data_IF_749790209911
#
_entry.id   IF_749790209911
#
_cell.length_a   1.000
_cell.length_b   1.000
_cell.length_c   1.000
_cell.angle_alpha   90.00
_cell.angle_beta   90.00
_cell.angle_gamma   90.00
#
_symmetry.space_group_name_H-M   'P 1'
#
loop_
_entity.id
_entity.type
_entity.pdbx_description
1 polymer ?
#
# COMPACT_ATOMS: atom_id res chain seq x y z
N UNK A 1 -3.63 11.81 14.04
CA UNK A 1 -3.56 12.65 12.96
C UNK A 1 -1.60 13.01 13.09
N UNK A 2 -1.30 13.44 14.35
CA UNK A 2 0.21 13.60 14.65
C UNK A 2 1.11 12.56 13.85
N UNK A 3 0.63 11.19 13.82
CA UNK A 3 1.69 10.13 13.36
C UNK A 3 1.93 9.83 12.02
N UNK A 4 0.96 10.77 11.31
CA UNK A 4 0.62 10.74 9.72
C UNK A 4 1.61 11.56 9.01
N UNK A 5 1.72 12.98 10.06
CA UNK A 5 1.94 14.24 9.45
C UNK A 5 3.75 14.26 9.55
N UNK A 6 4.40 13.42 10.37
CA UNK A 6 5.66 12.97 10.65
C UNK A 6 6.14 12.33 9.52
N UNK A 7 5.42 11.13 9.13
CA UNK A 7 5.39 10.41 7.88
C UNK A 7 5.91 10.63 6.05
N UNK A 8 4.57 11.91 6.25
CA UNK A 8 4.51 12.73 5.47
C UNK A 8 5.70 13.97 4.74
N UNK A 9 6.05 14.35 6.21
CA UNK A 9 7.08 15.27 6.28
C UNK A 9 8.64 14.82 5.94
N UNK A 10 9.16 13.59 6.31
CA UNK A 10 9.81 12.65 5.99
C UNK A 10 10.10 12.37 4.62
N UNK A 11 8.47 11.75 4.10
CA UNK A 11 8.50 11.54 2.30
C UNK A 11 8.98 12.52 1.83
N UNK A 12 8.71 13.70 1.82
CA UNK A 12 8.67 15.23 1.28
C UNK A 12 10.07 15.19 1.54
N UNK A 13 11.02 14.99 2.43
CA UNK A 13 12.60 15.91 3.03
C UNK A 13 13.37 14.52 1.87
N UNK A 14 12.45 13.34 1.95
CA UNK A 14 13.24 12.59 0.99
C UNK A 14 13.75 12.76 -0.48
N UNK A 15 12.23 13.22 -0.51
CA UNK A 15 11.55 13.28 -2.40
C UNK A 15 13.10 14.52 -2.75
N UNK A 16 13.06 15.53 -1.65
CA UNK A 16 14.14 16.92 -1.43
C UNK A 16 15.33 16.63 -1.88
N UNK A 17 15.98 15.46 -1.05
CA UNK A 17 17.34 14.99 -0.76
C UNK A 17 17.97 14.22 -2.30
N UNK A 18 16.80 13.13 -2.29
CA UNK A 18 16.54 12.26 -4.23
C UNK A 18 16.92 13.45 -5.09
N UNK A 19 16.31 14.48 -5.02
CA UNK A 19 15.89 15.54 -6.33
C UNK A 19 17.52 15.86 -6.03
N UNK A 20 18.35 16.39 -4.72
CA UNK A 20 19.77 16.71 -4.76
C UNK A 20 20.48 16.00 -5.03
N UNK A 21 20.35 14.79 -4.88
CA UNK A 21 20.96 13.59 -5.00
C UNK A 21 21.41 13.39 -6.76
N UNK A 22 20.06 12.98 -7.34
CA UNK A 22 19.76 13.18 -8.83
C UNK A 22 20.18 14.54 -9.71
N UNK A 23 20.49 15.27 -9.17
CA UNK A 23 20.87 16.43 -9.84
C UNK A 23 22.71 16.93 -9.31
N UNK A 24 22.45 16.15 -8.68
CA UNK A 24 24.45 16.59 -8.56
C UNK A 24 25.41 14.92 -9.59
N UNK A 25 24.15 13.38 -9.38
CA UNK A 25 24.60 12.69 -10.58
C UNK A 25 24.22 12.96 -11.92
N UNK A 26 23.29 13.73 -11.96
CA UNK A 26 23.18 14.18 -13.55
C UNK A 26 24.27 15.02 -13.92
N UNK A 27 24.56 15.99 -12.47
CA UNK A 27 25.54 17.06 -13.21
C UNK A 27 26.76 16.73 -12.21
N UNK A 28 27.95 15.78 -12.20
CA UNK A 28 29.29 15.76 -11.30
C UNK A 28 29.96 16.83 -11.19
N UNK A 29 29.84 17.30 -10.11
CA UNK A 29 31.00 18.40 -10.17
C UNK A 29 32.72 18.25 -10.01
N UNK A 30 33.09 17.92 -11.15
CA UNK A 30 34.30 18.29 -11.40
C UNK A 30 35.50 18.51 -10.42
N UNK A 31 36.70 17.87 -9.97
CA UNK A 31 37.59 18.24 -9.46
C UNK A 31 38.83 18.94 -9.94
N UNK A 32 39.25 19.99 -9.83
CA UNK A 32 40.17 20.74 -10.84
C UNK A 32 41.12 21.26 -10.05
N UNK A 33 42.34 20.67 -10.87
CA UNK A 33 43.73 20.79 -10.24
C UNK A 33 44.07 21.84 -10.98
N UNK A 34 45.33 21.95 -10.10
CA UNK A 34 45.58 23.72 -10.81
C UNK A 34 46.88 23.23 -10.35
N UNK A 35 48.23 23.06 -11.48
CA UNK A 35 49.59 22.71 -11.40
C UNK A 35 49.95 23.99 -11.57
N UNK A 36 50.42 24.41 -10.23
CA UNK A 36 51.18 25.72 -8.97
C UNK A 36 52.58 25.88 -10.15
N UNK A 37 53.57 24.63 -10.18
CA UNK A 37 54.61 24.74 -10.55
C UNK A 37 54.43 24.92 -12.38
N UNK A 38 53.58 25.05 -13.35
CA UNK A 38 53.58 25.59 -14.72
C UNK A 38 53.13 26.89 -14.79
N UNK A 39 52.18 27.14 -13.21
CA UNK A 39 51.92 28.60 -13.24
C UNK A 39 52.76 29.70 -12.55
N UNK A 40 53.97 28.97 -12.40
CA UNK A 40 55.25 29.81 -11.62
C UNK A 40 56.25 29.99 -13.12
N UNK A 41 56.33 29.14 -14.14
CA UNK A 41 56.87 29.68 -15.16
C UNK A 41 56.45 30.36 -16.07
N UNK A 42 54.82 31.40 -15.74
CA UNK A 42 54.49 32.04 -16.67
C UNK A 42 54.76 33.22 -16.19
N UNK A 43 54.96 33.73 -14.80
CA UNK A 43 55.04 34.45 -13.71
C UNK A 43 56.13 35.68 -14.21
N UNK A 44 56.19 36.91 -14.88
CA UNK A 44 56.75 38.01 -15.05
C UNK A 44 57.93 37.86 -13.41
N UNK A 45 59.15 38.17 -13.95
CA UNK A 45 60.13 37.88 -12.71
C UNK A 45 60.23 39.15 -11.66
N UNK A 46 59.50 40.35 -12.57
CA UNK A 46 59.75 41.29 -11.30
C UNK A 46 58.35 40.99 -10.61
N UNK A 47 57.61 40.32 -10.36
CA UNK A 47 56.48 39.81 -9.52
C UNK A 47 56.93 38.23 -9.04
N UNK A 48 57.76 37.90 -9.32
CA UNK A 48 58.26 36.51 -8.56
C UNK A 48 59.27 36.96 -7.38
N UNK A 49 59.63 37.63 -7.30
CA UNK A 49 61.18 38.33 -5.95
C UNK A 49 60.04 39.23 -5.25
N UNK A 50 58.68 39.30 -5.19
CA UNK A 50 58.25 39.99 -4.25
C UNK A 50 57.07 39.21 -3.94
N UNK A 51 57.36 38.21 -2.63
CA UNK A 51 56.23 37.24 -1.87
C UNK A 51 55.06 37.80 -1.88
N UNK A 52 54.52 39.32 -1.71
CA UNK A 52 53.02 39.72 -1.88
C UNK A 52 52.35 40.06 -3.20
N UNK A 53 53.55 40.38 -3.68
CA UNK A 53 52.90 40.53 -5.19
C UNK A 53 52.50 39.22 -5.82
N UNK A 54 53.27 38.40 -5.64
CA UNK A 54 53.30 37.12 -6.31
C UNK A 54 51.93 36.24 -5.51
N UNK A 55 51.77 36.48 -4.38
CA UNK A 55 50.23 36.26 -4.02
C UNK A 55 49.10 36.81 -4.07
N UNK A 56 49.10 38.00 -4.36
CA UNK A 56 48.02 38.40 -5.18
C UNK A 56 47.61 38.61 -6.90
N UNK A 57 48.86 37.48 -7.79
CA UNK A 57 48.81 37.30 -9.07
C UNK A 57 47.87 36.54 -8.75
N UNK A 58 48.67 35.32 -8.04
CA UNK A 58 48.09 33.52 -7.67
C UNK A 58 46.25 33.91 -7.29
N UNK A 59 46.10 34.49 -6.75
CA UNK A 59 44.70 34.81 -6.19
C UNK A 59 44.04 35.26 -7.24
N UNK A 60 44.38 36.52 -7.89
CA UNK A 60 43.60 36.68 -9.28
C UNK A 60 43.62 35.75 -10.27
N UNK A 61 44.67 34.80 -11.08
CA UNK A 61 44.93 33.66 -11.80
C UNK A 61 43.53 32.71 -11.18
N UNK A 62 43.69 32.34 -9.93
CA UNK A 62 42.58 31.10 -9.46
C UNK A 62 41.12 31.83 -9.55
N UNK A 63 41.25 33.09 -9.44
CA UNK A 63 39.73 33.88 -9.05
C UNK A 63 39.20 34.27 -11.02
N UNK A 64 39.98 34.35 -11.76
CA UNK A 64 39.72 33.81 -13.27
C UNK A 64 39.24 32.94 -13.65
N UNK A 65 40.13 31.62 -13.06
CA UNK A 65 39.76 30.87 -13.32
C UNK A 65 38.47 29.59 -12.68
N UNK A 66 37.86 30.66 -11.76
CA UNK A 66 36.51 30.46 -10.97
C UNK A 66 35.90 30.66 -11.82
N UNK A 67 35.99 32.20 -11.89
CA UNK A 67 34.64 32.90 -12.83
C UNK A 67 34.49 32.16 -14.41
N UNK A 68 35.56 31.41 -15.17
CA UNK A 68 35.38 31.27 -15.92
C UNK A 68 34.36 29.75 -15.82
N UNK A 69 34.78 29.37 -15.14
CA UNK A 69 34.07 28.13 -14.46
C UNK A 69 32.85 27.95 -14.33
N UNK A 70 32.48 28.97 -13.19
CA UNK A 70 31.17 29.10 -12.83
C UNK A 70 30.49 30.18 -13.89
N UNK A 71 30.61 30.44 -15.29
CA UNK A 71 29.64 31.05 -16.42
C UNK A 71 29.71 29.84 -17.34
N UNK A 72 30.59 28.33 -16.95
CA UNK A 72 30.28 27.29 -18.17
C UNK A 72 29.00 26.54 -18.37
N UNK A 73 28.37 26.61 -18.93
CA UNK A 73 26.87 25.94 -19.23
C UNK A 73 27.06 24.65 -18.75
N UNK A 74 25.90 23.88 -18.01
CA UNK A 74 26.21 22.64 -17.38
C UNK A 74 25.98 21.14 -18.73
N UNK A 75 26.10 21.42 -19.82
CA UNK A 75 25.97 20.80 -21.10
C UNK A 75 27.15 21.14 -21.99
N UNK A 76 27.97 22.04 -21.72
CA UNK A 76 29.59 22.51 -22.36
C UNK A 76 30.62 21.68 -22.08
N UNK A 77 30.60 21.15 -23.04
CA UNK A 77 32.34 20.39 -22.98
C UNK A 77 33.22 21.27 -21.90
N UNK A 78 34.11 20.70 -21.17
CA UNK A 78 35.10 21.13 -20.70
C UNK A 78 36.62 21.80 -21.53
N UNK A 79 36.78 22.67 -21.82
CA UNK A 79 38.27 23.18 -22.63
C UNK A 79 38.87 23.35 -21.37
N UNK A 80 40.18 23.17 -21.31
CA UNK A 80 41.25 23.83 -20.46
C UNK A 80 42.75 23.74 -20.93
N UNK A 81 43.49 24.76 -20.40
CA UNK A 81 44.73 24.23 -20.43
C UNK A 81 45.45 23.34 -19.97
N UNK A 82 47.27 22.92 -20.70
CA UNK A 82 47.69 21.75 -19.85
C UNK A 82 48.08 21.88 -18.29
N UNK A 83 48.02 23.19 -18.16
CA UNK A 83 48.26 23.50 -16.77
C UNK A 83 47.22 23.54 -15.57
N UNK A 84 46.07 23.02 -16.04
CA UNK A 84 44.72 23.02 -15.65
C UNK A 84 44.40 20.88 -15.68
N UNK A 85 44.15 20.51 -14.55
CA UNK A 85 43.96 18.73 -14.65
C UNK A 85 42.08 18.95 -14.20
N UNK A 86 41.20 18.20 -15.26
CA UNK A 86 40.05 18.35 -15.13
C UNK A 86 39.71 16.51 -14.58
N UNK A 87 39.62 16.10 -13.44
CA UNK A 87 38.96 14.98 -13.36
C UNK A 87 37.90 14.83 -13.03
N UNK A 88 36.68 14.00 -13.62
CA UNK A 88 35.88 14.15 -13.24
C UNK A 88 36.07 13.23 -12.00
N UNK A 89 34.90 13.87 -10.96
CA UNK A 89 35.23 13.51 -9.73
C UNK A 89 34.54 11.76 -9.92
N UNK A 90 34.93 10.89 -10.55
CA UNK A 90 34.25 9.04 -9.99
C UNK A 90 33.08 9.55 -8.97
N UNK A 91 32.12 9.99 -9.49
CA UNK A 91 30.65 10.16 -8.27
C UNK A 91 30.23 8.49 -7.94
N UNK A 92 30.70 8.05 -7.23
CA UNK A 92 30.03 6.92 -6.90
C UNK A 92 29.92 5.71 -8.08
N UNK A 93 30.57 4.56 -8.36
CA UNK A 93 30.32 2.89 -8.70
C UNK A 93 29.18 3.12 -9.23
N UNK A 94 28.71 3.12 -10.39
CA UNK A 94 27.57 3.34 -11.16
C UNK A 94 26.36 1.89 -10.84
N UNK A 95 27.23 1.30 -9.33
CA UNK A 95 26.32 0.40 -9.19
C UNK A 95 25.81 0.53 -7.80
N UNK A 96 25.93 1.86 -7.23
CA UNK A 96 25.30 1.83 -5.99
C UNK A 96 24.53 3.51 -6.07
N UNK A 97 23.69 3.71 -6.99
CA UNK A 97 21.84 4.13 -7.31
C UNK A 97 21.46 3.68 -5.85
N UNK A 98 21.46 4.76 -5.38
CA UNK A 98 20.14 4.33 -3.86
C UNK A 98 18.87 3.68 -4.17
N UNK A 99 18.54 2.35 -4.06
CA UNK A 99 17.19 1.97 -4.44
C UNK A 99 16.18 2.54 -3.48
N UNK A 100 15.80 3.95 -4.32
CA UNK A 100 14.51 4.81 -3.91
C UNK A 100 13.35 3.96 -3.69
N UNK A 101 13.10 2.69 -4.53
CA UNK A 101 11.88 2.36 -4.64
C UNK A 101 11.58 1.73 -3.39
N UNK A 102 12.51 0.80 -2.61
CA UNK A 102 12.25 0.28 -1.32
C UNK A 102 11.51 1.32 -0.28
N UNK A 103 12.61 2.53 -0.18
CA UNK A 103 12.39 3.60 0.89
C UNK A 103 10.73 3.82 0.31
N UNK A 104 10.74 4.63 -0.91
CA UNK A 104 9.08 4.94 -1.03
C UNK A 104 8.14 3.92 -0.78
N UNK A 105 8.26 2.74 -1.04
CA UNK A 105 6.98 1.33 -0.78
C UNK A 105 7.20 1.37 0.68
N UNK A 106 8.63 1.59 1.70
CA UNK A 106 8.28 1.41 2.70
C UNK A 106 7.26 3.01 3.58
N UNK A 107 7.53 4.40 3.09
CA UNK A 107 7.17 5.72 3.48
C UNK A 107 5.76 5.58 2.92
N UNK A 108 4.94 4.86 2.13
CA UNK A 108 3.96 4.74 1.22
C UNK A 108 3.06 3.90 2.63
N UNK A 109 3.74 2.57 3.07
CA UNK A 109 2.75 1.94 4.19
C UNK A 109 2.88 2.72 5.24
N UNK A 110 3.55 3.31 6.26
CA UNK A 110 3.07 4.35 6.76
C UNK A 110 2.67 5.39 6.94
N UNK A 111 2.35 5.72 5.74
CA UNK A 111 1.20 6.88 4.77
C UNK A 111 0.16 6.33 5.75
N UNK A 112 -0.22 5.30 4.66
CA UNK A 112 -1.40 4.53 4.85
C UNK A 112 -1.78 4.12 6.07
N UNK A 113 -0.87 3.29 6.87
CA UNK A 113 -0.69 2.96 8.57
C UNK A 113 -1.65 4.07 9.48
N UNK A 114 -0.73 5.40 9.13
CA UNK A 114 -1.14 6.54 9.86
C UNK A 114 -2.67 7.24 9.53
N UNK A 115 -2.73 7.06 7.63
CA UNK A 115 -4.14 7.44 8.00
C UNK A 115 -5.43 6.80 8.00
N UNK A 116 -4.99 5.20 8.46
CA UNK A 116 -6.05 4.50 8.81
C UNK A 116 -6.65 3.59 7.61
N UNK A 117 -6.03 4.09 6.10
CA UNK A 117 -6.98 3.92 5.31
C UNK A 117 -6.20 2.60 4.65
N UNK A 118 -7.36 1.54 4.13
CA UNK A 118 -6.58 0.50 3.93
C UNK A 118 -6.07 0.18 2.21
N UNK A 119 -4.98 -0.59 2.17
CA UNK A 119 -4.55 -0.81 1.12
C UNK A 119 -5.04 -1.19 -0.31
N UNK A 120 -6.30 -1.97 0.06
CA UNK A 120 -7.17 -2.12 -0.99
C UNK A 120 -7.30 -0.68 -1.89
N UNK A 121 -8.08 -0.14 -1.25
CA UNK A 121 -8.49 1.68 -1.73
C UNK A 121 -7.66 2.02 -3.21
N UNK A 122 -6.01 1.96 -2.47
CA UNK A 122 -5.25 2.27 -3.21
C UNK A 122 -4.66 1.58 -4.05
N UNK A 123 -5.64 0.45 -4.92
CA UNK A 123 -4.78 -0.91 -5.78
C UNK A 123 -3.31 -1.01 -5.17
N UNK A 124 -2.87 -1.30 -3.94
CA UNK A 124 -1.99 -2.02 -3.82
C UNK A 124 -2.52 -3.18 -3.26
N UNK A 125 -2.44 -4.38 -4.16
CA UNK A 125 -3.45 -5.78 -3.55
C UNK A 125 -2.30 -6.64 -4.17
N UNK A 126 -0.90 -6.24 -3.89
CA UNK A 126 -0.07 -7.04 -4.40
C UNK A 126 -0.14 -8.60 -3.17
N UNK A 127 -0.49 -9.51 -3.74
CA UNK A 127 -0.49 -11.16 -2.84
C UNK A 127 -1.79 -11.15 -1.84
N UNK A 128 -2.63 -10.32 -2.17
CA UNK A 128 -4.18 -10.48 -1.68
C UNK A 128 -5.07 -10.69 -2.27
N UNK A 129 -6.05 -12.06 -1.54
CA UNK A 129 -6.88 -12.88 -2.28
C UNK A 129 -8.55 -11.86 -2.41
N UNK A 130 -9.53 -12.03 -3.11
CA UNK A 130 -10.65 -11.23 -2.71
C UNK A 130 -11.29 -11.26 -1.61
N UNK A 131 -11.04 -12.75 -0.96
CA UNK A 131 -11.72 -13.30 0.21
C UNK A 131 -11.24 -12.27 1.32
N UNK A 132 -9.86 -11.65 1.46
CA UNK A 132 -8.74 -10.45 2.12
C UNK A 132 -9.53 -9.26 2.36
N UNK A 133 -9.79 -9.36 0.76
CA UNK A 133 -10.24 -7.63 0.58
C UNK A 133 -11.69 -7.27 1.07
N UNK A 134 -12.61 -8.41 1.32
CA UNK A 134 -13.98 -8.15 1.82
C UNK A 134 -13.69 -7.72 3.20
N UNK A 135 -12.74 -8.98 4.03
CA UNK A 135 -12.59 -8.93 5.69
C UNK A 135 -11.69 -7.40 5.81
N UNK A 136 -11.12 -6.43 5.00
CA UNK A 136 -10.30 -5.18 4.56
C UNK A 136 -11.79 -4.05 4.99
N UNK A 137 -12.46 -4.52 3.74
CA UNK A 137 -13.56 -3.41 3.86
C UNK A 137 -14.23 -3.43 4.84
N UNK A 138 -15.11 -4.52 5.70
CA UNK A 138 -15.47 -4.62 6.63
C UNK A 138 -14.89 -4.05 7.87
N UNK A 139 -13.82 -4.00 8.05
CA UNK A 139 -13.42 -3.26 8.87
C UNK A 139 -13.34 -1.52 8.87
N UNK A 140 -12.80 -1.08 7.50
CA UNK A 140 -13.37 0.08 7.19
C UNK A 140 -15.06 0.79 7.20
N UNK A 141 -15.64 -0.03 6.99
CA UNK A 141 -16.79 0.16 7.13
C UNK A 141 -17.30 0.11 9.40
N UNK A 142 -17.08 -0.73 9.60
CA UNK A 142 -16.76 -0.49 11.35
C UNK A 142 -16.62 0.60 11.98
N UNK A 143 -14.86 1.09 10.94
CA UNK A 143 -14.76 2.39 11.43
C UNK A 143 -15.69 3.26 11.17
N UNK A 144 -16.08 3.34 9.98
CA UNK A 144 -17.10 4.90 9.66
C UNK A 144 -18.45 4.36 10.51
N UNK A 145 -18.95 3.29 10.90
CA UNK A 145 -20.25 3.02 12.30
C UNK A 145 -19.94 3.57 13.48
N UNK A 146 -18.36 3.20 13.64
CA UNK A 146 -17.90 4.03 15.23
C UNK A 146 -18.12 5.64 15.39
N UNK A 147 -17.78 6.38 13.78
CA UNK A 147 -17.84 7.90 13.71
C UNK A 147 -19.45 8.19 13.57
N UNK A 148 -19.96 7.21 12.83
CA UNK A 148 -22.09 7.62 13.05
C UNK A 148 -22.37 7.47 14.25
N UNK A 149 -21.86 6.90 15.21
CA UNK A 149 -22.35 6.66 16.68
C UNK A 149 -21.90 7.73 17.29
N UNK A 150 -21.16 8.30 17.41
CA UNK A 150 -20.67 9.85 17.84
C UNK A 150 -20.95 10.75 17.25
N UNK A 151 -21.22 10.98 15.71
CA UNK A 151 -22.23 11.83 15.29
C UNK A 151 -23.43 11.76 15.65
N UNK A 152 -24.26 11.03 15.57
CA UNK A 152 -25.43 10.52 16.45
C UNK A 152 -25.60 10.79 17.63
N UNK A 153 -24.77 10.42 18.17
CA UNK A 153 -24.98 10.91 20.30
C UNK A 153 -25.02 12.66 20.20
N UNK A 154 -24.73 13.27 19.22
CA UNK A 154 -23.65 14.97 19.16
C UNK A 154 -25.33 15.33 18.93
N UNK A 155 -25.96 14.86 17.52
CA UNK A 155 -26.89 15.07 16.90
C UNK A 155 -28.42 14.97 17.81
N UNK A 156 -28.60 13.41 18.70
CA UNK A 156 -29.57 13.53 19.35
C UNK A 156 -29.44 14.12 20.84
N UNK A 157 -28.16 14.74 21.46
CA UNK A 157 -28.10 15.81 22.09
C UNK A 157 -28.56 17.28 21.96
N UNK A 158 -28.18 17.76 20.74
CA UNK A 158 -28.93 18.92 20.35
C UNK A 158 -30.42 19.48 20.12
N UNK A 159 -30.61 17.82 19.55
CA UNK A 159 -31.68 17.81 18.96
C UNK A 159 -32.88 17.90 20.17
N UNK A 160 -32.60 16.98 20.94
CA UNK A 160 -33.23 17.09 23.05
C UNK A 160 -32.91 18.60 23.40
N UNK A 161 -31.98 18.81 23.34
CA UNK A 161 -31.77 20.71 24.03
C UNK A 161 -32.71 21.18 23.28
N UNK A 162 -33.08 21.18 21.40
CA UNK A 162 -33.92 22.17 21.10
C UNK A 162 -35.52 21.60 21.14
N UNK A 163 -35.59 20.50 21.37
CA UNK A 163 -36.92 20.14 21.68
C UNK A 163 -37.64 20.62 23.17
N UNK A 164 -36.84 20.51 24.28
CA UNK A 164 -36.61 21.11 25.36
C UNK A 164 -36.69 22.51 25.43
N UNK A 165 -35.93 23.29 24.76
CA UNK A 165 -36.31 25.46 24.85
C UNK A 165 -37.82 25.42 23.69
N UNK A 166 -38.11 24.81 23.30
CA UNK A 166 -39.35 24.78 22.47
C UNK A 166 -40.80 24.34 23.82
N UNK A 167 -40.82 23.27 24.51
CA UNK A 167 -41.35 23.17 25.23
C UNK A 167 -42.22 21.29 24.75
N UNK A 168 -41.51 20.69 23.88
CA UNK A 168 -41.79 19.33 23.64
C UNK A 168 -41.53 18.53 24.48
N UNK A 169 -41.99 17.61 24.87
CA UNK A 169 -41.21 16.23 25.72
C UNK A 169 -41.52 15.11 24.61
N UNK A 170 -39.97 14.96 23.89
CA UNK A 170 -39.45 14.32 23.08
C UNK A 170 -38.41 13.68 23.08
N UNK A 171 -38.01 12.73 22.89
CA UNK A 171 -36.76 12.00 22.41
C UNK A 171 -36.15 11.92 20.81
N UNK A 172 -35.95 12.77 20.35
CA UNK A 172 -35.33 12.80 19.20
C UNK A 172 -34.09 11.52 19.00
N UNK A 173 -34.90 10.88 18.00
CA UNK A 173 -34.03 9.48 17.61
C UNK A 173 -33.32 9.68 16.46
N UNK A 174 -31.73 9.65 16.35
CA UNK A 174 -31.51 9.33 14.97
C UNK A 174 -30.76 8.23 14.46
N UNK A 175 -31.42 7.70 12.98
CA UNK A 175 -30.30 6.80 12.48
C UNK A 175 -30.08 7.09 10.89
N UNK A 176 -28.22 6.28 11.74
CA UNK A 176 -27.61 6.49 10.00
C UNK A 176 -28.34 4.64 8.99
N UNK A 177 -28.38 5.16 7.74
CA UNK A 177 -27.89 4.18 6.73
C UNK A 177 -26.85 3.29 7.37
N UNK A 178 -27.07 1.79 7.28
CA UNK A 178 -25.73 0.97 7.27
C UNK A 178 -25.10 1.13 5.86
N UNK A 179 -23.61 1.32 6.07
CA UNK A 179 -23.08 0.98 4.68
C UNK A 179 -22.88 -0.68 4.39
N UNK A 180 -23.57 -1.00 3.44
CA UNK A 180 -23.09 -2.49 3.18
C UNK A 180 -22.16 -2.72 3.15
N UNK A 181 -21.90 -3.89 3.30
CA UNK A 181 -19.99 -4.45 2.58
C UNK A 181 -20.24 -6.05 2.46
N UNK A 182 -21.12 -6.74 2.24
CA UNK A 182 -21.81 -8.37 1.66
C UNK A 182 -21.11 -7.81 0.42
N UNK A 183 -20.86 -8.62 0.01
CA UNK A 183 -21.45 -8.92 -1.45
C UNK A 183 -22.75 -9.39 -1.56
N UNK A 184 -23.27 -9.07 -2.26
CA UNK A 184 -25.16 -9.47 -2.89
C UNK A 184 -24.97 -11.13 -3.06
N UNK A 185 -23.96 -11.46 -3.51
CA UNK A 185 -23.08 -13.29 -3.36
C UNK A 185 -23.08 -13.77 -2.67
N UNK A 186 -22.46 -13.35 -1.40
CA UNK A 186 -22.10 -13.87 -0.12
C UNK A 186 -23.39 -13.83 0.49
N UNK A 187 -24.22 -13.09 0.05
CA UNK A 187 -25.78 -12.92 0.96
C UNK A 187 -26.22 -13.79 0.73
N UNK A 188 -26.32 -14.35 -0.76
CA UNK A 188 -27.23 -15.46 -1.47
C UNK A 188 -26.58 -16.76 -0.34
N UNK A 189 -25.23 -17.09 -1.08
CA UNK A 189 -24.49 -18.32 -0.45
C UNK A 189 -25.30 -18.90 1.06
N UNK A 190 -24.70 -17.30 2.26
CA UNK A 190 -24.94 -17.67 3.78
C UNK A 190 -26.75 -18.39 3.45
N UNK A 191 -27.34 -17.42 2.73
CA UNK A 191 -28.70 -17.70 2.99
C UNK A 191 -29.31 -19.03 2.14
N UNK A 192 -28.39 -19.88 0.60
CA UNK A 192 -28.48 -20.99 0.68
C UNK A 192 -27.85 -21.81 1.54
N UNK A 193 -26.47 -21.58 2.18
CA UNK A 193 -26.12 -22.67 3.56
C UNK A 193 -27.15 -22.74 4.21
N UNK A 194 -28.17 -21.99 5.07
CA UNK A 194 -28.97 -21.81 6.12
C UNK A 194 -29.37 -22.61 5.68
N UNK A 195 -30.28 -22.25 4.43
CA UNK A 195 -31.45 -23.16 3.80
C UNK A 195 -31.08 -25.03 4.27
N UNK A 196 -29.97 -25.20 3.57
CA UNK A 196 -29.21 -26.55 3.23
C UNK A 196 -29.18 -26.81 4.64
N UNK A 197 -28.97 -26.07 5.69
CA UNK A 197 -28.70 -26.84 7.38
C UNK A 197 -29.95 -27.00 7.91
N UNK A 198 -31.38 -26.35 7.87
CA UNK A 198 -32.52 -26.70 8.06
C UNK A 198 -33.21 -27.80 7.34
N UNK A 199 -32.71 -28.06 6.08
CA UNK A 199 -32.94 -29.03 5.13
C UNK A 199 -32.43 -30.64 5.73
N UNK A 200 -31.56 -30.34 6.08
CA UNK A 200 -30.70 -31.62 6.86
C UNK A 200 -30.95 -31.79 7.93
N UNK A 201 -31.52 -30.96 9.27
CA UNK A 201 -31.42 -30.96 9.98
C UNK A 201 -33.32 -31.59 10.23
N UNK A 202 -34.09 -31.33 8.87
CA UNK A 202 -35.10 -31.75 8.96
C UNK A 202 -35.30 -33.18 8.91
N UNK A 203 -33.88 -33.90 7.78
CA UNK A 203 -34.09 -34.66 6.91
C UNK A 203 -33.32 -35.87 8.41
N UNK A 204 -33.27 -35.86 8.70
CA UNK A 204 -32.33 -35.87 10.36
C UNK A 204 -33.15 -36.14 11.92
N UNK A 205 -34.55 -35.68 11.05
CA UNK A 205 -35.35 -35.71 11.90
C UNK A 205 -34.95 -34.73 13.58
N UNK A 206 -34.34 -33.57 13.25
CA UNK A 206 -33.96 -33.21 14.72
C UNK A 206 -34.64 -31.83 15.08
N UNK A 207 -35.17 -31.08 13.77
CA UNK A 207 -36.31 -30.40 13.86
C UNK A 207 -37.89 -30.92 13.32
N UNK A 208 -38.90 -29.87 13.92
CA UNK A 208 -40.27 -29.54 13.12
C UNK A 208 -40.26 -28.99 11.75
N UNK A 209 -40.99 -29.96 10.47
CA UNK A 209 -40.95 -28.72 9.39
C UNK A 209 -41.50 -27.40 9.46
N UNK A 210 -42.24 -27.17 10.79
CA UNK A 210 -42.85 -25.84 10.85
C UNK A 210 -42.17 -25.03 11.08
N UNK A 211 -40.81 -25.76 12.41
CA UNK A 211 -40.40 -24.35 12.94
C UNK A 211 -38.69 -24.38 11.86
N UNK A 212 -38.96 -25.17 10.71
CA UNK A 212 -37.37 -24.74 9.57
C UNK A 212 -38.02 -24.29 9.00
N UNK A 213 -39.54 -24.18 8.85
CA UNK A 213 -40.35 -22.96 7.41
C UNK A 213 -40.23 -21.92 7.89
N UNK A 214 -40.63 -21.36 9.13
CA UNK A 214 -40.70 -20.75 10.31
C UNK A 214 -39.40 -19.53 9.96
N UNK A 215 -38.20 -20.08 10.12
CA UNK A 215 -36.91 -19.66 10.30
C UNK A 215 -36.02 -19.28 9.26
N UNK A 216 -36.53 -20.39 7.98
CA UNK A 216 -35.67 -20.29 6.64
C UNK A 216 -37.00 -18.88 5.69
N UNK A 217 -38.00 -19.53 5.44
CA UNK A 217 -38.88 -18.62 4.59
C UNK A 217 -40.12 -17.88 5.63
N UNK A 218 -39.78 -17.48 6.94
CA UNK A 218 -40.81 -16.74 7.39
C UNK A 218 -42.04 -17.03 7.30
N UNK A 219 -42.81 -18.07 7.05
CA UNK A 219 -44.05 -18.87 6.77
C UNK A 219 -44.60 -19.01 7.96
N UNK A 220 -45.83 -18.78 8.37
CA UNK A 220 -46.38 -19.77 9.90
C UNK A 220 -46.18 -21.10 9.83
N UNK A 221 -46.53 -21.83 9.08
CA UNK A 221 -46.63 -23.71 9.20
C UNK A 221 -45.94 -24.22 7.65
N UNK A 222 -44.88 -25.27 7.58
CA UNK A 222 -44.71 -25.89 6.22
C UNK A 222 -45.98 -26.17 5.62
N UNK A 223 -46.30 -26.27 4.19
CA UNK A 223 -47.09 -27.11 3.47
C UNK A 223 -47.29 -28.59 3.95
N UNK A 224 -46.07 -28.95 4.24
CA UNK A 224 -46.36 -30.95 4.70
C UNK A 224 -45.21 -31.21 5.82
N UNK A 225 -45.47 -32.25 6.91
CA UNK A 225 -44.75 -32.19 7.58
C UNK A 225 -43.51 -33.24 7.66
N UNK A 226 -43.27 -33.92 6.61
CA UNK A 226 -42.33 -34.59 5.61
C UNK A 226 -41.90 -34.13 4.58
N UNK A 227 -40.82 -34.12 4.31
CA UNK A 227 -39.94 -33.92 2.94
C UNK A 227 -40.53 -34.78 2.27
N UNK A 228 -41.40 -35.03 1.08
CA UNK A 228 -41.66 -36.14 0.45
C UNK A 228 -40.72 -36.89 -0.03
N UNK A 229 -40.51 -38.84 0.02
CA UNK A 229 -39.63 -39.66 -0.03
C UNK A 229 -39.10 -39.18 -1.53
N UNK A 230 -39.73 -39.45 -2.67
CA UNK A 230 -39.85 -38.79 -3.88
C UNK A 230 -38.14 -37.35 -4.56
N UNK A 231 -38.20 -36.61 -3.50
CA UNK A 231 -36.67 -35.54 -3.88
C UNK A 231 -35.27 -35.91 -3.36
N UNK A 232 -35.22 -36.42 -4.35
CA UNK A 232 -33.46 -36.46 -3.91
C UNK A 232 -32.81 -35.20 -4.15
N UNK A 233 -32.89 -34.40 -2.66
CA UNK A 233 -31.45 -33.48 -2.26
C UNK A 233 -30.28 -33.65 -2.78
N UNK A 234 -29.93 -33.32 -4.03
CA UNK A 234 -27.79 -33.61 -3.98
C UNK A 234 -27.45 -32.01 -3.43
N UNK A 235 -27.22 -32.00 -2.29
CA UNK A 235 -26.28 -31.11 -1.16
C UNK A 235 -25.34 -31.34 -2.18
N UNK A 236 -24.90 -30.65 -3.10
CA UNK A 236 -23.41 -30.14 -3.22
C UNK A 236 -22.37 -29.44 -2.69
N UNK A 237 -22.18 -29.76 -1.46
CA UNK A 237 -20.56 -29.08 -1.06
C UNK A 237 -20.03 -28.26 -2.06
N UNK A 238 -20.34 -27.04 -1.95
CA UNK A 238 -19.46 -25.79 -3.01
C UNK A 238 -18.19 -26.11 -2.56
N UNK A 239 -17.28 -27.30 -2.29
CA UNK A 239 -15.58 -26.94 -2.10
C UNK A 239 -15.23 -27.19 -3.62
N UNK A 240 -14.17 -26.61 -4.00
CA UNK A 240 -13.76 -26.32 -5.01
C UNK A 240 -13.08 -27.73 -4.89
N UNK A 241 -13.53 -28.63 -5.77
CA UNK A 241 -12.92 -29.86 -5.66
C UNK A 241 -11.30 -29.98 -5.94
N UNK A 242 -10.27 -29.78 -4.91
CA UNK A 242 -8.73 -29.97 -5.22
C UNK A 242 -8.94 -31.63 -5.85
N UNK A 243 -8.84 -31.40 -6.95
CA UNK A 243 -8.31 -32.78 -7.31
C UNK A 243 -7.07 -33.60 -7.29
N UNK A 244 -7.21 -34.42 -5.79
CA UNK A 244 -6.13 -34.52 -5.36
C UNK A 244 -6.07 -36.53 -5.73
N UNK A 245 -6.69 -37.18 -6.50
CA UNK A 245 -6.63 -38.44 -6.89
C UNK A 245 -5.57 -38.85 -8.25
N UNK A 246 -4.07 -38.12 -8.41
CA UNK A 246 -3.77 -38.49 -9.76
C UNK A 246 -2.51 -39.45 -9.29
N UNK A 247 -2.86 -40.42 -7.76
CA UNK A 247 -1.42 -41.67 -7.47
C UNK A 247 -1.79 -42.20 -6.55
N UNK A 248 -3.35 -43.17 -7.26
CA UNK A 248 -3.52 -44.26 -7.05
C UNK A 248 -2.87 -45.21 -7.40
N UNK A 249 -1.67 -45.66 -6.80
CA UNK A 249 -1.05 -47.05 -7.34
C UNK A 249 -1.69 -48.10 -7.70
N UNK A 250 -1.71 -48.93 -8.57
CA UNK A 250 -2.00 -49.96 -9.59
C UNK A 250 -1.45 -51.38 -8.34
N UNK A 251 -2.51 -51.70 -8.13
CA UNK A 251 -2.74 -52.91 -7.33
C UNK A 251 -2.36 -53.89 -8.14
N UNK A 252 -1.83 -54.92 -9.20
CA UNK A 252 -1.92 -56.30 -10.20
C UNK A 252 -3.00 -57.37 -9.07
N UNK A 253 -3.83 -57.47 -9.88
CA UNK A 253 -4.21 -59.22 -9.08
C UNK A 253 -3.39 -60.29 -8.87
N UNK A 254 -3.33 -60.83 -7.74
CA UNK A 254 -2.44 -61.98 -8.18
C UNK A 254 -3.35 -63.40 -8.40
N UNK A 255 -2.55 -64.06 -9.64
CA UNK A 255 -2.83 -64.94 -10.05
C UNK A 255 -2.86 -66.55 -9.11
N UNK A 256 -3.74 -66.77 -8.74
CA UNK A 256 -3.91 -68.05 -7.65
C UNK A 256 -4.39 -68.98 -8.70
N UNK A 257 -3.93 -70.04 -10.25
CA UNK A 257 -4.08 -71.68 -10.04
C UNK A 257 -3.75 -72.25 -9.45
N UNK A 258 -4.76 -73.45 -8.94
CA UNK A 258 -4.16 -74.57 -8.87
C UNK A 258 -4.31 -75.18 -7.78
N UNK A 259 -5.36 -76.75 -7.64
CA UNK A 259 -5.26 -77.51 -6.88
C UNK A 259 -6.24 -77.62 -5.71
N UNK A 260 -6.91 -78.30 -5.25
CA UNK A 260 -7.35 -80.09 -5.55
C UNK A 260 -9.07 -80.49 -6.35
#
# INVERSE_FOLDING_TARGET
MTPVLQAIDFQMQILQDLQAVLHHQGYPRNDIEIVLERLMTYCPPHIKNNPKELQNWLNEQHNNIVNMMENIAPDSDYIHFDDVKINMTNGANGGRSLDVRAITEMLDTQTLSGLKQMAIFMNRNQGVTESWGTVQFKIFVSGINSCQRGSKRIIEEIARLWLRVNGEQAIAKFKHDIVDWESEEQRLNVNLMKQQFYVIAQLMDWIDADKAAQEVMGVEKAIGNKPSENIRISLSNGGVSVDNDKHSREEKPLSIEGTI
#
